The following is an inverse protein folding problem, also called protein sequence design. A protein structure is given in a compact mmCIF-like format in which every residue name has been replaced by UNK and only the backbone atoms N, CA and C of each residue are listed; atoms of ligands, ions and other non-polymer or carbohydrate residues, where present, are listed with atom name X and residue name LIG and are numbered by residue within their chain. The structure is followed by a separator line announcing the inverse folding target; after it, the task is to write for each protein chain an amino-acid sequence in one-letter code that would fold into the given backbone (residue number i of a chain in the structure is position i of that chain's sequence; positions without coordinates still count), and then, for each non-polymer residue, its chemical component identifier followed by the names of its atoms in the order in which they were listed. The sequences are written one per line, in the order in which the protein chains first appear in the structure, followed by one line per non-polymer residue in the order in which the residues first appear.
data_IF_653775449531
#
_entry.id   IF_653775449531
#
_cell.length_a   1.000
_cell.length_b   1.000
_cell.length_c   1.000
_cell.angle_alpha   90.00
_cell.angle_beta   90.00
_cell.angle_gamma   90.00
#
_symmetry.space_group_name_H-M   'P 1'
#
loop_
_entity.id
_entity.type
_entity.pdbx_description
1 polymer ?
#
# COMPACT_ATOMS: atom_id res chain seq x y z
N UNK A 1 -4.17 7.37 11.03
CA UNK A 1 -3.64 6.27 10.09
C UNK A 1 -2.35 6.03 9.51
N UNK A 2 -2.01 6.79 9.19
CA UNK A 2 -0.62 7.32 8.48
C UNK A 2 0.34 7.49 9.86
N UNK A 3 -0.01 7.92 11.23
CA UNK A 3 0.86 8.04 12.22
C UNK A 3 0.88 6.23 12.69
N UNK A 4 0.48 5.40 12.41
CA UNK A 4 1.26 4.15 12.84
C UNK A 4 2.13 3.88 12.24
N UNK A 5 2.03 3.75 10.78
CA UNK A 5 3.11 3.87 10.03
C UNK A 5 4.91 4.61 10.29
N UNK A 6 4.05 5.72 10.73
CA UNK A 6 5.56 6.36 10.74
C UNK A 6 6.10 5.86 12.42
N UNK A 7 5.22 5.42 13.40
CA UNK A 7 6.37 4.26 14.31
C UNK A 7 6.78 3.28 14.17
N UNK A 8 6.06 2.69 13.27
CA UNK A 8 6.91 1.63 12.67
C UNK A 8 7.09 1.32 11.01
N UNK A 9 8.47 1.70 10.79
CA UNK A 9 9.13 1.93 9.85
C UNK A 9 9.18 0.69 8.62
N UNK A 10 9.39 -0.97 9.45
CA UNK A 10 9.20 -1.80 8.89
C UNK A 10 7.92 -1.89 7.92
N UNK A 11 6.82 -1.88 8.64
CA UNK A 11 5.77 -1.83 7.88
C UNK A 11 5.57 -1.07 6.86
N UNK A 12 6.29 0.09 6.55
CA UNK A 12 5.96 1.30 5.61
C UNK A 12 6.98 0.16 4.48
N UNK A 13 8.58 -0.03 4.63
CA UNK A 13 8.83 -0.81 3.88
C UNK A 13 8.23 -2.46 3.46
N UNK A 14 7.48 -2.89 4.30
CA UNK A 14 6.85 -4.47 3.86
C UNK A 14 5.71 -3.26 2.68
N UNK A 15 4.84 -2.92 3.06
CA UNK A 15 3.73 -2.65 2.60
C UNK A 15 3.74 -1.72 1.08
N UNK A 16 4.67 -0.94 1.10
CA UNK A 16 5.00 0.25 0.06
C UNK A 16 6.83 -0.20 -0.93
N UNK A 17 7.62 -0.17 0.14
CA UNK A 17 8.87 -0.13 -0.25
C UNK A 17 9.49 -1.59 -1.32
N UNK A 18 9.19 -2.29 -0.25
CA UNK A 18 9.25 -4.17 -1.20
C UNK A 18 8.19 -4.53 -2.14
N UNK A 19 6.98 -3.75 -2.45
CA UNK A 19 6.31 -4.01 -3.50
C UNK A 19 6.70 -2.85 -4.99
N UNK A 20 7.44 -1.68 -4.42
CA UNK A 20 7.95 -1.15 -5.65
C UNK A 20 9.56 -1.66 -6.01
N UNK A 21 10.13 -2.37 -5.36
CA UNK A 21 10.80 -2.92 -5.53
C UNK A 21 10.75 -4.16 -6.61
N UNK A 22 10.16 -5.01 -6.00
CA UNK A 22 9.34 -5.74 -6.76
C UNK A 22 8.97 -5.55 -8.08
N UNK A 23 8.07 -4.51 -7.86
CA UNK A 23 7.63 -3.98 -9.36
C UNK A 23 8.84 -3.74 -10.30
N UNK A 24 9.53 -2.70 -9.86
CA UNK A 24 10.88 -2.54 -10.77
C UNK A 24 11.55 -3.42 -11.42
N UNK A 25 11.52 -4.34 -10.33
CA UNK A 25 12.51 -5.64 -10.88
C UNK A 25 12.10 -6.91 -12.10
N UNK A 26 10.53 -6.70 -11.64
CA UNK A 26 9.02 -7.18 -12.55
C UNK A 26 9.40 -6.76 -13.83
N UNK A 27 9.80 -5.44 -13.86
CA UNK A 27 9.37 -5.01 -15.19
C UNK A 27 10.84 -5.00 -16.02
N UNK A 28 12.11 -4.85 -15.03
CA UNK A 28 13.36 -5.16 -16.16
C UNK A 28 13.43 -6.85 -16.10
N UNK A 29 13.24 -8.06 -15.19
CA UNK A 29 13.37 -9.18 -15.83
C UNK A 29 11.90 -9.38 -17.15
N UNK A 30 10.44 -9.05 -17.00
CA UNK A 30 9.79 -9.00 -17.84
C UNK A 30 9.04 -10.31 -17.19
N UNK A 31 8.50 -10.03 -15.84
CA UNK A 31 7.55 -10.44 -14.69
C UNK A 31 6.11 -10.67 -15.70
N UNK A 32 5.39 -11.65 -15.57
CA UNK A 32 4.13 -11.97 -15.76
C UNK A 32 3.13 -10.56 -15.78
N UNK A 33 2.09 -10.04 -17.02
CA UNK A 33 1.32 -9.13 -16.68
C UNK A 33 0.28 -9.49 -15.33
N UNK A 34 -0.29 -10.22 -15.07
CA UNK A 34 -0.92 -10.92 -13.86
C UNK A 34 0.16 -10.08 -12.23
N UNK A 35 1.12 -10.12 -12.38
CA UNK A 35 2.08 -10.03 -11.37
C UNK A 35 2.05 -8.37 -11.40
N UNK A 36 1.98 -7.51 -12.43
CA UNK A 36 2.19 -6.49 -12.40
C UNK A 36 0.59 -5.47 -11.88
N UNK A 37 -0.03 -6.64 -12.35
CA UNK A 37 -1.72 -6.52 -12.06
C UNK A 37 -1.60 -6.13 -10.71
N UNK A 38 -1.34 -7.28 -10.14
CA UNK A 38 -1.55 -7.52 -8.68
C UNK A 38 -0.44 -6.12 -7.67
N UNK A 39 0.10 -6.25 -8.04
CA UNK A 39 1.55 -5.22 -7.05
C UNK A 39 0.58 -3.60 -7.66
N UNK A 40 0.04 -3.70 -8.62
CA UNK A 40 -0.85 -2.32 -8.85
C UNK A 40 -1.36 -1.61 -7.69
N UNK A 41 -2.61 -3.12 -8.11
CA UNK A 41 -3.75 -3.49 -7.35
C UNK A 41 -3.39 -3.56 -5.78
N UNK A 42 -2.62 -3.82 -4.71
CA UNK A 42 -2.05 -3.79 -3.83
C UNK A 42 -1.71 -2.20 -3.37
N UNK A 43 -0.75 -1.53 -4.10
CA UNK A 43 0.01 -0.55 -3.65
C UNK A 43 -1.69 0.57 -3.65
N UNK A 44 -2.72 0.65 -4.50
CA UNK A 44 -3.50 1.24 -5.09
C UNK A 44 -4.38 0.77 -3.03
N UNK A 45 -4.77 -0.39 -3.39
CA UNK A 45 -5.82 -0.32 -1.90
C UNK A 45 -4.96 -0.14 -0.48
N UNK A 46 -3.49 -0.49 -0.43
CA UNK A 46 -2.92 0.21 0.81
C UNK A 46 -2.67 1.65 0.66
N UNK A 47 -2.90 2.20 -0.35
CA UNK A 47 -2.71 3.75 -0.65
C UNK A 47 -4.46 4.33 -0.29
N UNK A 48 -5.19 3.50 -0.51
CA UNK A 48 -6.81 4.19 0.58
C UNK A 48 -7.00 3.50 1.44
N UNK A 49 -6.65 2.33 1.94
CA UNK A 49 -6.29 2.00 3.98
C UNK A 49 -5.57 3.88 4.51
N UNK A 50 -4.23 3.16 3.94
CA UNK A 50 -3.66 4.70 4.97
C UNK A 50 -3.77 6.05 5.09
N UNK A 51 -3.78 6.61 3.53
CA UNK A 51 -3.70 8.00 3.09
C UNK A 51 -5.08 8.61 2.40
N UNK A 52 -6.66 7.49 2.00
CA UNK A 52 -7.87 8.08 2.25
C UNK A 52 -8.64 7.98 3.24
N UNK A 53 -9.06 8.75 3.89
CA UNK A 53 -9.67 9.48 4.70
C UNK A 53 -11.10 8.72 4.82
N UNK A 54 -10.88 7.57 5.05
CA UNK A 54 -12.01 6.78 5.31
C UNK A 54 -13.43 7.37 6.00
N UNK A 55 -14.68 7.82 5.92
CA UNK A 55 -15.66 8.55 7.01
C UNK A 55 -15.26 7.17 7.88
N UNK A 56 -14.85 8.48 8.82
CA UNK A 56 -14.92 7.48 10.56
C UNK A 56 -16.12 7.09 11.00
N UNK A 57 -16.98 6.02 10.98
CA UNK A 57 -18.18 5.85 11.33
C UNK A 57 -17.75 6.42 12.85
N UNK A 58 -17.44 7.20 13.24
CA UNK A 58 -17.40 7.69 13.93
C UNK A 58 -19.09 8.00 15.06
N UNK A 59 -19.84 7.19 14.79
CA UNK A 59 -21.65 7.68 14.91
C UNK A 59 -21.69 7.93 16.46
N UNK A 60 -20.65 8.98 16.84
CA UNK A 60 -21.03 9.53 18.27
C UNK A 60 -21.42 10.78 18.39
N UNK A 61 -22.68 11.37 17.45
CA UNK A 61 -23.20 12.19 17.81
C UNK A 61 -23.59 12.53 19.29
N UNK A 62 -23.13 13.38 20.30
CA UNK A 62 -23.87 13.63 21.51
C UNK A 62 -25.25 13.31 21.96
#
# INVERSE_FOLDING_TARGET
MAEGLSQHPILSYLTFGLPLILLAMGIIFGANVFLFIITIVWLGVAFMIFFVPMSDDNGSSR
#
